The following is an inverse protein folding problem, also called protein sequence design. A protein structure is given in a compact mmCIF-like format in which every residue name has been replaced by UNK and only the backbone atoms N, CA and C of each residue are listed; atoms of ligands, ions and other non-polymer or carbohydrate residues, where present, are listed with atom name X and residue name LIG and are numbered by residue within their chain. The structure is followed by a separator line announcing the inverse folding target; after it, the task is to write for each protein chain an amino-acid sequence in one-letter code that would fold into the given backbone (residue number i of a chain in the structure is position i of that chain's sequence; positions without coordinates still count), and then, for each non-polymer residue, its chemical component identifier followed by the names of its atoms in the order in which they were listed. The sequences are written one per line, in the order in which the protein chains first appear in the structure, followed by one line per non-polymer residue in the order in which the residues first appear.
data_IF_901442612080
#
_entry.id   IF_901442612080
#
_cell.length_a   1.000
_cell.length_b   1.000
_cell.length_c   1.000
_cell.angle_alpha   90.00
_cell.angle_beta   90.00
_cell.angle_gamma   90.00
#
_symmetry.space_group_name_H-M   'P 1'
#
loop_
_entity.id
_entity.type
_entity.pdbx_description
1 polymer ?
#
# COMPACT_ATOMS: atom_id res chain seq x y z
N UNK A 1 -27.61 2.53 -22.60
CA UNK A 1 -26.48 2.27 -23.24
C UNK A 1 -25.39 3.14 -22.75
N UNK A 2 -24.21 3.78 -23.20
CA UNK A 2 -23.07 4.11 -22.10
C UNK A 2 -23.19 5.64 -21.46
N UNK A 3 -23.10 5.94 -20.87
CA UNK A 3 -23.17 7.63 -20.45
C UNK A 3 -22.21 7.87 -19.70
N UNK A 4 -21.30 9.12 -19.23
CA UNK A 4 -21.46 9.59 -18.14
C UNK A 4 -22.15 10.13 -17.00
N UNK A 5 -21.92 9.71 -16.12
CA UNK A 5 -22.90 10.12 -14.84
C UNK A 5 -22.99 10.74 -13.84
N UNK A 6 -22.93 11.73 -13.54
CA UNK A 6 -22.69 13.11 -12.52
C UNK A 6 -23.63 12.68 -11.39
N UNK A 7 -23.42 12.70 -9.87
CA UNK A 7 -24.41 12.76 -9.22
C UNK A 7 -23.84 14.39 -8.58
N UNK A 8 -24.68 14.71 -7.40
CA UNK A 8 -24.14 15.88 -6.79
C UNK A 8 -25.04 15.90 -5.53
N UNK A 9 -24.42 16.75 -4.54
CA UNK A 9 -25.70 16.36 -3.21
C UNK A 9 -24.72 17.84 -2.48
N UNK A 10 -25.85 17.87 -1.99
CA UNK A 10 -25.33 19.12 -1.02
C UNK A 10 -24.82 18.91 0.94
N UNK A 11 -23.60 19.07 1.01
CA UNK A 11 -23.08 18.43 2.14
C UNK A 11 -23.91 19.65 3.24
N UNK A 12 -24.28 19.07 4.41
CA UNK A 12 -25.30 19.42 5.30
C UNK A 12 -26.68 20.47 4.91
N UNK A 13 -27.42 20.19 4.16
CA UNK A 13 -28.29 21.30 3.60
C UNK A 13 -29.74 20.61 4.41
N UNK A 14 -29.47 19.54 4.54
CA UNK A 14 -30.72 18.84 5.52
C UNK A 14 -31.04 19.46 6.89
N UNK A 15 -29.86 20.08 7.69
CA UNK A 15 -29.21 21.08 8.56
C UNK A 15 -29.29 21.91 8.87
N UNK A 16 -29.00 22.88 7.48
CA UNK A 16 -29.31 23.99 7.39
C UNK A 16 -30.95 24.89 7.12
N UNK A 17 -31.83 23.52 6.64
CA UNK A 17 -33.13 23.97 5.99
C UNK A 17 -33.71 23.80 7.76
N UNK A 18 -33.32 22.83 8.58
CA UNK A 18 -34.01 23.11 10.04
C UNK A 18 -33.51 24.31 10.97
N UNK A 19 -32.54 25.11 10.07
CA UNK A 19 -32.03 26.46 11.20
C UNK A 19 -32.34 27.61 10.82
N UNK A 20 -32.92 27.57 9.06
CA UNK A 20 -33.02 28.84 8.50
C UNK A 20 -33.67 28.22 7.30
N UNK A 21 -34.98 28.21 7.01
CA UNK A 21 -35.87 27.89 5.38
C UNK A 21 -35.19 28.93 4.69
N UNK A 22 -35.00 30.37 4.81
CA UNK A 22 -35.02 31.28 3.77
C UNK A 22 -33.94 31.08 3.22
N UNK A 23 -32.95 30.94 3.92
CA UNK A 23 -31.20 30.60 3.42
C UNK A 23 -30.63 29.34 2.91
N UNK A 24 -31.38 28.79 2.95
CA UNK A 24 -31.59 26.89 2.91
C UNK A 24 -32.48 27.18 1.48
N UNK A 25 -33.53 28.25 1.08
CA UNK A 25 -34.38 28.22 -0.24
C UNK A 25 -33.18 28.84 -0.73
N UNK A 26 -32.77 30.19 -0.94
CA UNK A 26 -31.75 30.80 -1.54
C UNK A 26 -30.73 29.73 -2.05
N UNK A 27 -30.17 29.47 -1.51
CA UNK A 27 -28.67 28.27 -1.39
C UNK A 27 -29.42 27.18 -2.86
N UNK A 28 -30.82 26.53 -2.51
CA UNK A 28 -31.70 25.39 -3.66
C UNK A 28 -31.77 26.31 -4.78
N UNK A 29 -32.25 27.63 -4.44
CA UNK A 29 -32.76 28.64 -6.15
C UNK A 29 -31.14 28.32 -6.86
N UNK A 30 -30.16 29.11 -5.99
CA UNK A 30 -28.62 29.03 -6.75
C UNK A 30 -28.33 27.89 -7.15
N UNK A 31 -28.41 26.78 -6.61
CA UNK A 31 -28.07 25.71 -6.97
C UNK A 31 -28.61 25.08 -8.08
N UNK A 32 -29.87 25.17 -7.94
CA UNK A 32 -30.73 25.04 -9.55
C UNK A 32 -30.21 25.76 -10.68
N UNK A 33 -30.51 27.24 -10.60
CA UNK A 33 -29.83 28.11 -11.66
C UNK A 33 -28.51 28.03 -12.36
N UNK A 34 -27.73 27.77 -11.52
CA UNK A 34 -26.13 26.99 -11.94
C UNK A 34 -26.39 25.69 -12.44
N UNK A 35 -26.80 24.38 -11.86
CA UNK A 35 -26.72 23.23 -12.54
C UNK A 35 -27.36 23.33 -13.69
N UNK A 36 -28.87 23.88 -14.14
CA UNK A 36 -29.46 24.04 -15.02
C UNK A 36 -28.46 24.96 -16.36
N UNK A 37 -27.93 25.78 -16.05
CA UNK A 37 -27.33 26.68 -17.28
C UNK A 37 -25.82 25.82 -17.18
N UNK A 38 -25.06 25.43 -16.45
CA UNK A 38 -23.65 24.54 -16.23
C UNK A 38 -24.09 23.54 -17.05
N UNK A 39 -24.77 22.50 -16.65
CA UNK A 39 -25.06 21.19 -17.63
C UNK A 39 -25.77 21.31 -18.82
N UNK A 40 -26.31 22.51 -19.15
CA UNK A 40 -26.83 22.87 -20.44
C UNK A 40 -25.66 23.14 -21.52
N UNK A 41 -24.78 23.94 -21.19
CA UNK A 41 -23.88 24.78 -21.36
C UNK A 41 -22.70 23.41 -22.21
N UNK A 42 -22.70 22.37 -21.27
CA UNK A 42 -22.10 20.97 -21.45
C UNK A 42 -22.46 20.20 -22.18
N UNK A 43 -23.89 20.09 -22.64
CA UNK A 43 -24.52 19.88 -23.58
C UNK A 43 -24.63 18.10 -22.31
N UNK A 44 -25.12 18.22 -20.97
CA UNK A 44 -25.38 17.62 -20.43
C UNK A 44 -27.33 17.29 -20.37
N UNK A 45 -27.51 16.47 -19.64
CA UNK A 45 -29.09 16.77 -18.99
C UNK A 45 -29.52 16.09 -17.85
N UNK A 46 -30.59 17.30 -16.91
CA UNK A 46 -30.52 16.81 -15.76
C UNK A 46 -32.07 15.73 -16.08
N UNK A 47 -31.44 14.27 -14.65
CA UNK A 47 -32.56 13.12 -15.18
C UNK A 47 -33.38 13.56 -14.22
N UNK A 48 -33.13 13.96 -12.47
CA UNK A 48 -33.41 13.52 -11.54
C UNK A 48 -33.07 14.43 -10.71
N UNK A 49 -33.87 15.64 -9.40
CA UNK A 49 -33.68 15.46 -8.57
C UNK A 49 -33.93 15.18 -7.51
N UNK A 50 -33.17 14.79 -6.34
CA UNK A 50 -33.61 13.63 -4.60
C UNK A 50 -32.88 15.19 -3.52
N UNK A 51 -34.08 15.75 -3.50
CA UNK A 51 -33.79 16.67 -2.58
C UNK A 51 -32.91 17.84 -2.67
N UNK A 52 -31.71 18.15 -2.07
CA UNK A 52 -31.01 18.74 -2.96
C UNK A 52 -29.33 18.41 -3.52
N UNK A 53 -29.79 16.98 -4.08
CA UNK A 53 -29.02 15.93 -4.68
C UNK A 53 -29.67 16.08 -6.32
N UNK A 54 -28.57 16.17 -7.15
CA UNK A 54 -29.31 15.83 -8.92
C UNK A 54 -28.27 14.98 -9.44
N UNK A 55 -28.90 14.25 -10.29
CA UNK A 55 -28.41 13.13 -11.00
C UNK A 55 -28.71 13.55 -12.31
N UNK A 56 -27.11 13.58 -12.93
CA UNK A 56 -27.52 14.38 -14.56
C UNK A 56 -26.27 13.30 -15.06
N UNK A 57 -26.15 13.66 -16.69
CA UNK A 57 -26.18 12.64 -18.02
C UNK A 57 -25.14 13.40 -19.08
N UNK A 58 -24.34 12.89 -19.49
CA UNK A 58 -23.40 13.28 -20.50
C UNK A 58 -23.38 12.62 -21.25
N UNK A 59 -22.90 13.04 -22.55
CA UNK A 59 -22.48 12.12 -23.88
C UNK A 59 -21.16 11.59 -23.96
N UNK A 60 -20.13 12.44 -22.93
CA UNK A 60 -18.95 12.29 -22.80
C UNK A 60 -18.62 12.96 -21.27
N UNK A 61 -17.49 11.64 -20.74
CA UNK A 61 -16.75 12.24 -19.30
C UNK A 61 -16.40 13.18 -19.44
N UNK A 62 -15.31 13.82 -20.79
CA UNK A 62 -14.67 15.13 -20.61
C UNK A 62 -15.72 16.17 -20.23
N UNK A 63 -16.86 16.45 -20.99
CA UNK A 63 -17.59 17.01 -20.47
C UNK A 63 -18.21 17.44 -19.44
N UNK A 64 -18.91 16.23 -18.76
CA UNK A 64 -18.87 15.99 -16.93
C UNK A 64 -18.21 16.69 -16.48
N UNK A 65 -16.85 16.47 -16.74
CA UNK A 65 -15.75 16.55 -15.65
C UNK A 65 -15.08 17.87 -15.68
N UNK A 66 -15.14 18.85 -16.88
CA UNK A 66 -15.55 19.91 -17.34
C UNK A 66 -16.86 20.94 -16.61
N UNK A 67 -17.88 20.18 -16.69
CA UNK A 67 -18.77 21.13 -15.92
C UNK A 67 -18.66 21.02 -14.77
N UNK A 68 -18.51 19.84 -14.20
CA UNK A 68 -18.67 19.90 -12.76
C UNK A 68 -17.19 20.43 -12.20
N UNK A 69 -16.40 20.83 -12.67
CA UNK A 69 -15.31 21.82 -12.53
C UNK A 69 -15.94 23.43 -12.71
N UNK A 70 -16.78 23.76 -13.66
CA UNK A 70 -17.06 25.48 -13.59
C UNK A 70 -18.14 25.13 -12.52
N UNK A 71 -19.11 24.46 -12.57
CA UNK A 71 -20.03 23.82 -10.91
C UNK A 71 -19.26 24.55 -10.04
N UNK A 72 -18.33 23.73 -9.83
CA UNK A 72 -17.37 23.63 -8.15
C UNK A 72 -17.00 25.11 -7.97
N UNK A 73 -16.37 25.51 -9.04
CA UNK A 73 -15.60 26.80 -9.10
C UNK A 73 -16.89 27.66 -8.71
N UNK A 74 -18.20 27.86 -9.33
CA UNK A 74 -19.17 28.76 -9.25
C UNK A 74 -19.64 28.74 -7.75
N UNK A 75 -19.76 27.49 -7.54
CA UNK A 75 -19.95 27.10 -5.71
C UNK A 75 -19.28 27.57 -4.69
N UNK A 76 -17.82 27.73 -5.57
CA UNK A 76 -17.07 28.72 -4.17
C UNK A 76 -16.77 29.68 -3.97
N UNK A 77 -18.01 30.99 -4.92
CA UNK A 77 -17.81 31.91 -4.62
C UNK A 77 -19.17 32.50 -3.66
N UNK A 78 -19.48 32.98 -2.86
CA UNK A 78 -20.31 34.01 -2.27
C UNK A 78 -21.82 33.57 -2.86
N UNK A 79 -22.61 33.10 -2.12
CA UNK A 79 -22.90 32.29 -0.80
C UNK A 79 -22.36 30.98 -1.51
N UNK A 80 -21.21 30.54 -0.80
CA UNK A 80 -20.91 29.16 -0.84
C UNK A 80 -21.87 27.92 -0.86
N UNK A 81 -21.57 26.78 -1.61
CA UNK A 81 -22.21 25.78 -1.68
C UNK A 81 -21.58 24.66 -1.30
N UNK A 82 -21.72 24.03 -0.63
CA UNK A 82 -20.60 23.01 -0.36
C UNK A 82 -21.02 21.34 -1.25
N UNK A 83 -21.28 21.87 -2.34
CA UNK A 83 -21.55 20.72 -3.17
C UNK A 83 -19.89 19.59 -2.79
N UNK A 84 -20.37 18.49 -3.37
CA UNK A 84 -19.49 17.47 -3.31
C UNK A 84 -20.02 16.63 -4.66
N UNK A 85 -19.52 16.18 -5.51
CA UNK A 85 -19.53 15.66 -6.89
C UNK A 85 -19.15 14.39 -7.33
N UNK A 86 -19.33 13.44 -7.38
CA UNK A 86 -19.12 11.90 -8.08
C UNK A 86 -19.50 11.73 -9.20
N UNK A 87 -18.84 11.22 -10.44
CA UNK A 87 -18.95 10.94 -11.55
C UNK A 87 -17.80 9.56 -12.15
N UNK A 88 -18.98 8.59 -12.69
CA UNK A 88 -18.64 7.27 -13.74
C UNK A 88 -19.14 7.07 -14.74
N UNK A 89 -18.53 6.56 -15.46
CA UNK A 89 -18.93 5.99 -17.12
C UNK A 89 -19.78 4.62 -16.92
N UNK A 90 -21.00 4.72 -16.95
CA UNK A 90 -21.12 3.51 -16.90
C UNK A 90 -22.58 2.81 -17.89
N UNK A 91 -23.21 1.67 -18.02
CA UNK A 91 -24.68 1.75 -18.59
C UNK A 91 -25.56 1.98 -17.73
N UNK A 92 -26.43 2.73 -18.43
CA UNK A 92 -28.22 3.02 -17.74
C UNK A 92 -29.05 2.75 -17.89
N UNK A 93 -30.07 1.93 -17.81
CA UNK A 93 -31.60 1.96 -18.31
C UNK A 93 -32.76 2.89 -17.86
N UNK A 94 -33.59 3.51 -18.52
CA UNK A 94 -34.54 4.19 -18.46
C UNK A 94 -36.00 2.99 -18.10
N UNK A 95 -36.82 3.59 -17.06
CA UNK A 95 -37.82 3.46 -17.36
C UNK A 95 -38.87 3.85 -16.48
N UNK A 96 -39.90 4.03 -16.99
CA UNK A 96 -40.97 4.70 -16.02
C UNK A 96 -40.86 5.87 -15.09
N UNK A 97 -40.28 4.99 -13.95
CA UNK A 97 -39.76 5.57 -12.15
C UNK A 97 -38.64 6.25 -12.37
N UNK A 98 -37.81 6.07 -13.73
CA UNK A 98 -36.59 6.71 -13.09
C UNK A 98 -35.33 6.30 -13.95
N UNK A 99 -33.82 6.30 -14.17
CA UNK A 99 -33.09 6.03 -14.25
C UNK A 99 -32.54 4.82 -13.27
N UNK A 100 -32.07 3.64 -13.68
CA UNK A 100 -31.43 3.07 -12.83
C UNK A 100 -30.03 2.27 -13.72
N UNK A 101 -29.41 1.40 -12.59
CA UNK A 101 -28.01 0.57 -13.75
C UNK A 101 -27.32 0.58 -12.58
N UNK A 102 -26.09 -0.52 -12.83
CA UNK A 102 -24.88 -0.24 -12.44
C UNK A 102 -23.83 0.83 -12.06
N UNK A 103 -23.97 1.43 -13.45
CA UNK A 103 -23.49 2.65 -13.90
C UNK A 103 -24.19 3.57 -12.53
N UNK A 104 -24.81 4.47 -12.62
CA UNK A 104 -26.01 5.09 -11.49
C UNK A 104 -25.93 4.60 -9.66
N UNK A 105 -25.46 3.61 -9.47
CA UNK A 105 -25.10 2.92 -8.25
C UNK A 105 -23.50 3.08 -8.02
N UNK A 106 -22.76 2.77 -9.00
CA UNK A 106 -21.07 3.22 -8.26
C UNK A 106 -21.07 4.65 -8.57
N UNK A 107 -21.38 5.55 -9.55
CA UNK A 107 -21.70 6.94 -9.52
C UNK A 107 -22.29 7.63 -8.10
N UNK A 108 -23.22 7.37 -7.47
CA UNK A 108 -23.79 8.02 -6.31
C UNK A 108 -22.90 7.37 -5.15
N UNK A 109 -22.06 6.46 -5.53
CA UNK A 109 -21.24 5.65 -4.46
C UNK A 109 -19.66 6.70 -4.63
N UNK A 110 -19.49 6.67 -5.56
CA UNK A 110 -18.38 7.82 -5.69
C UNK A 110 -18.83 9.31 -5.00
N UNK A 111 -19.57 9.94 -5.63
CA UNK A 111 -20.00 11.36 -5.02
C UNK A 111 -20.21 10.94 -3.39
N UNK A 112 -20.58 9.70 -2.85
CA UNK A 112 -20.87 10.01 -1.37
C UNK A 112 -19.34 9.87 -0.49
N UNK A 113 -18.70 9.22 -0.99
CA UNK A 113 -17.39 9.55 -0.52
C UNK A 113 -16.60 10.84 -0.88
N UNK A 114 -17.15 11.85 -1.38
CA UNK A 114 -16.57 12.96 -1.85
C UNK A 114 -16.89 13.93 -0.34
N UNK A 115 -15.92 14.60 -0.33
CA UNK A 115 -16.28 15.70 0.91
C UNK A 115 -16.63 16.87 -0.01
N UNK A 116 -17.30 18.08 1.03
CA UNK A 116 -17.34 19.32 0.39
C UNK A 116 -16.56 19.81 -0.36
N UNK A 117 -16.93 20.51 -1.25
CA UNK A 117 -16.25 21.25 -2.38
C UNK A 117 -15.69 20.68 -3.33
N UNK A 118 -15.09 18.69 -3.27
CA UNK A 118 -14.03 18.09 -4.13
C UNK A 118 -15.45 17.40 -5.14
N UNK A 119 -14.58 16.68 -6.32
CA UNK A 119 -14.65 16.29 -7.09
C UNK A 119 -14.28 14.76 -7.34
N UNK A 120 -15.07 14.06 -7.02
CA UNK A 120 -14.52 12.47 -7.19
C UNK A 120 -14.80 11.83 -8.28
N UNK A 121 -14.01 10.99 -8.99
CA UNK A 121 -14.21 10.63 -10.38
C UNK A 121 -13.69 9.13 -10.49
N UNK A 122 -14.40 7.91 -11.06
CA UNK A 122 -13.50 6.75 -11.36
C UNK A 122 -12.65 6.30 -12.22
N UNK A 123 -11.58 5.35 -12.29
CA UNK A 123 -10.75 4.71 -12.71
C UNK A 123 -11.02 5.25 -14.49
N UNK A 124 -12.18 4.33 -14.96
CA UNK A 124 -13.09 4.90 -16.35
C UNK A 124 -13.03 6.37 -17.00
N UNK A 125 -13.39 7.33 -15.98
CA UNK A 125 -13.41 8.50 -16.35
C UNK A 125 -12.34 9.15 -16.22
N UNK A 126 -11.32 8.76 -15.43
CA UNK A 126 -9.41 9.15 -15.50
C UNK A 126 -8.82 8.54 -16.67
N UNK A 127 -9.40 7.42 -17.16
CA UNK A 127 -8.82 7.18 -18.73
C UNK A 127 -8.92 8.23 -19.62
N UNK A 128 -10.54 8.00 -19.67
CA UNK A 128 -10.78 9.45 -20.88
C UNK A 128 -10.14 11.10 -20.74
N UNK A 129 -9.58 11.22 -20.23
CA UNK A 129 -9.15 12.20 -19.47
C UNK A 129 -8.02 12.69 -20.02
N UNK A 130 -6.66 11.27 -20.09
CA UNK A 130 -5.68 11.10 -20.18
C UNK A 130 -5.12 12.56 -21.08
N UNK A 131 -5.74 12.68 -22.58
CA UNK A 131 -5.23 13.22 -23.48
C UNK A 131 -6.18 14.98 -23.13
N UNK A 132 -6.49 15.07 -22.08
CA UNK A 132 -6.83 16.55 -21.45
C UNK A 132 -5.91 17.18 -20.36
N UNK A 133 -4.60 17.72 -20.66
CA UNK A 133 -3.60 17.70 -19.69
C UNK A 133 -4.11 19.11 -18.71
N UNK A 134 -4.90 20.35 -18.98
CA UNK A 134 -5.97 20.92 -18.24
C UNK A 134 -6.52 20.76 -17.18
N UNK A 135 -6.77 19.15 -17.10
CA UNK A 135 -7.33 18.90 -16.04
C UNK A 135 -6.73 17.82 -14.94
N UNK A 136 -6.50 18.59 -13.68
CA UNK A 136 -5.43 17.64 -12.95
C UNK A 136 -5.96 16.66 -11.98
N UNK A 137 -5.63 15.78 -12.07
CA UNK A 137 -6.21 14.15 -11.25
C UNK A 137 -5.22 13.80 -9.96
N UNK A 138 -5.32 13.35 -9.13
CA UNK A 138 -4.29 12.92 -8.10
C UNK A 138 -5.45 11.35 -7.59
N UNK A 139 -4.33 10.08 -7.90
CA UNK A 139 -5.71 8.71 -7.45
C UNK A 139 -5.26 8.52 -6.10
N UNK A 140 -6.21 7.85 -5.51
CA UNK A 140 -5.80 7.60 -4.13
C UNK A 140 -5.87 6.28 -3.55
N UNK A 141 -5.81 5.27 -4.83
CA UNK A 141 -6.15 3.82 -5.05
C UNK A 141 -7.21 3.08 -5.18
N UNK A 142 -7.33 2.18 -5.09
CA UNK A 142 -8.31 1.37 -5.05
C UNK A 142 -9.84 1.42 -3.79
N UNK A 143 -10.79 1.50 -3.58
CA UNK A 143 -11.50 1.04 -2.73
C UNK A 143 -12.72 0.55 -2.91
N UNK A 144 -13.04 -0.82 -1.61
CA UNK A 144 -14.48 -1.14 -1.76
C UNK A 144 -15.38 -0.37 -1.45
N UNK A 145 -16.47 -0.44 -2.53
CA UNK A 145 -17.87 0.36 -2.38
C UNK A 145 -18.55 -0.77 -1.81
N UNK A 146 -19.62 0.04 -0.79
CA UNK A 146 -20.60 -1.03 -0.78
C UNK A 146 -21.85 -1.06 -2.03
N UNK A 147 -21.87 -2.91 -2.25
CA UNK A 147 -22.79 -3.07 -3.29
C UNK A 147 -22.17 -2.90 -4.65
N UNK A 148 -20.83 -2.64 -5.14
CA UNK A 148 -20.11 -2.64 -6.12
C UNK A 148 -18.89 -3.77 -6.44
N UNK A 149 -18.74 -5.07 -7.39
CA UNK A 149 -18.84 -5.83 -6.97
C UNK A 149 -16.64 -6.05 -7.00
N UNK A 150 -16.51 -4.99 -7.70
CA UNK A 150 -15.25 -4.78 -7.98
C UNK A 150 -14.63 -3.75 -7.00
N UNK A 151 -13.45 -3.91 -6.19
CA UNK A 151 -12.90 -2.46 -6.01
C UNK A 151 -12.22 -1.58 -7.35
N UNK A 152 -12.60 0.08 -6.67
CA UNK A 152 -12.91 0.50 -7.81
C UNK A 152 -11.45 1.86 -7.43
N UNK A 153 -10.92 2.17 -8.45
CA UNK A 153 -9.66 3.44 -8.29
C UNK A 153 -10.78 4.75 -8.08
N UNK A 154 -10.12 5.44 -6.96
CA UNK A 154 -11.07 6.89 -6.75
C UNK A 154 -9.97 7.83 -7.34
N UNK A 155 -10.25 8.48 -7.79
CA UNK A 155 -9.62 10.00 -8.62
C UNK A 155 -9.90 11.34 -8.12
N UNK A 156 -9.45 12.04 -7.44
CA UNK A 156 -10.15 13.58 -7.08
C UNK A 156 -9.44 14.38 -8.43
N UNK A 157 -10.39 15.13 -8.75
CA UNK A 157 -9.82 16.34 -9.94
C UNK A 157 -10.06 17.52 -8.97
N UNK A 158 -8.59 18.12 -9.45
CA UNK A 158 -8.26 19.39 -8.69
C UNK A 158 -7.69 20.46 -9.43
N UNK A 159 -7.93 21.44 -8.92
CA UNK A 159 -6.96 22.99 -9.19
C UNK A 159 -6.90 23.90 -8.03
N UNK A 160 -6.40 25.08 -8.41
CA UNK A 160 -6.33 26.11 -7.64
C UNK A 160 -7.80 26.08 -6.66
N UNK A 161 -8.68 26.36 -7.05
CA UNK A 161 -10.33 26.65 -6.46
C UNK A 161 -10.72 25.19 -5.98
N UNK A 162 -10.59 23.39 -6.54
CA UNK A 162 -10.56 23.20 -5.99
C UNK A 162 -10.02 21.84 -5.19
N UNK A 163 -10.74 21.73 -3.87
CA UNK A 163 -9.69 21.32 -3.21
C UNK A 163 -9.51 19.39 -3.44
N UNK A 164 -8.26 18.69 -2.66
CA UNK A 164 -7.98 17.80 -2.78
C UNK A 164 -8.39 17.18 -2.06
N UNK A 165 -9.36 15.91 -1.35
CA UNK A 165 -9.49 15.72 -0.40
C UNK A 165 -8.83 14.77 0.64
N UNK A 166 -9.42 15.01 1.85
CA UNK A 166 -8.31 13.71 2.74
C UNK A 166 -7.88 12.73 2.55
N UNK A 167 -7.03 11.85 2.65
CA UNK A 167 -7.22 10.36 2.16
C UNK A 167 -7.58 9.35 3.40
N UNK A 168 -7.16 10.36 4.75
CA UNK A 168 -7.99 9.35 5.72
C UNK A 168 -9.31 9.37 5.71
N UNK A 169 -10.32 10.09 5.63
CA UNK A 169 -11.45 10.56 5.39
C UNK A 169 -11.85 9.69 4.75
N UNK A 170 -11.47 9.35 3.28
CA UNK A 170 -11.82 8.73 2.39
C UNK A 170 -11.60 7.20 2.84
N UNK A 171 -10.43 7.10 3.51
CA UNK A 171 -10.36 5.32 3.99
C UNK A 171 -11.39 5.28 5.36
N UNK A 172 -11.74 5.99 5.78
CA UNK A 172 -13.04 6.06 6.99
C UNK A 172 -14.09 5.52 6.08
N UNK A 173 -14.23 6.46 5.28
CA UNK A 173 -15.71 6.46 4.34
C UNK A 173 -16.13 5.00 3.44
N UNK A 174 -14.64 4.60 3.10
CA UNK A 174 -14.81 3.58 2.43
C UNK A 174 -13.65 2.26 2.85
N UNK A 175 -13.40 1.44 2.62
CA UNK A 175 -12.28 0.42 2.62
C UNK A 175 -11.29 0.31 1.69
N UNK A 176 -10.39 1.30 1.94
CA UNK A 176 -9.11 1.16 0.95
C UNK A 176 -8.38 -0.56 1.15
N UNK A 177 -8.37 -0.79 -0.13
CA UNK A 177 -7.72 -2.03 -0.49
C UNK A 177 -6.05 -1.83 -0.69
N UNK A 178 -5.86 -2.20 0.03
CA UNK A 178 -4.06 -2.53 -0.23
C UNK A 178 -3.44 -3.16 -0.72
N UNK A 179 -2.42 -3.15 -1.62
CA UNK A 179 -1.95 -4.19 -2.05
C UNK A 179 -1.59 -4.86 -0.75
N UNK A 180 -1.39 -6.60 -0.80
CA UNK A 180 -0.70 -6.88 0.36
C UNK A 180 -0.42 -8.50 -0.14
N UNK A 181 0.76 -8.75 0.41
CA UNK A 181 1.76 -9.84 0.14
C UNK A 181 2.02 -10.41 1.74
N UNK A 182 2.29 -11.67 1.82
CA UNK A 182 2.74 -12.21 2.88
C UNK A 182 4.61 -12.88 1.60
N UNK A 183 5.17 -12.85 3.08
CA UNK A 183 6.78 -13.75 2.54
C UNK A 183 6.86 -15.29 3.41
N UNK A 184 6.10 -16.15 3.00
CA UNK A 184 6.60 -17.13 3.54
C UNK A 184 7.89 -18.44 3.68
N UNK A 185 8.37 -18.79 4.45
CA UNK A 185 9.58 -19.11 5.18
C UNK A 185 9.82 -20.12 3.94
N UNK A 186 11.47 -19.34 3.13
CA UNK A 186 11.78 -20.17 1.51
C UNK A 186 12.18 -21.73 2.32
N UNK A 187 11.41 -22.88 1.42
CA UNK A 187 11.98 -24.34 1.85
C UNK A 187 13.59 -24.53 1.59
N UNK A 188 14.41 -25.04 2.72
CA UNK A 188 15.58 -25.15 2.18
C UNK A 188 15.53 -26.84 1.49
N UNK A 189 16.20 -26.36 0.44
CA UNK A 189 15.82 -27.90 -0.87
C UNK A 189 17.72 -28.34 -0.71
N UNK A 190 18.28 -28.25 -0.01
CA UNK A 190 19.38 -28.24 -0.05
C UNK A 190 20.28 -29.36 0.77
N UNK A 191 20.77 -30.36 0.78
CA UNK A 191 21.12 -31.67 0.97
C UNK A 191 21.55 -31.27 2.75
N UNK A 192 22.36 -30.47 2.77
CA UNK A 192 23.03 -29.92 3.97
C UNK A 192 21.81 -29.22 5.30
N UNK A 193 21.03 -29.84 6.13
CA UNK A 193 19.81 -29.15 7.12
C UNK A 193 20.35 -28.15 7.63
N UNK A 194 22.01 -28.06 7.83
CA UNK A 194 21.98 -26.72 8.87
C UNK A 194 22.15 -25.41 7.39
N UNK A 195 21.99 -25.81 6.38
CA UNK A 195 21.79 -24.30 5.11
C UNK A 195 20.18 -23.83 5.67
N UNK A 196 19.70 -24.10 6.96
CA UNK A 196 18.06 -23.64 6.89
C UNK A 196 18.46 -22.06 7.14
N UNK A 197 19.60 -21.47 8.05
CA UNK A 197 19.52 -20.34 8.28
C UNK A 197 19.72 -19.53 6.98
N UNK A 198 20.02 -20.17 6.00
CA UNK A 198 20.12 -19.60 4.34
C UNK A 198 19.13 -19.44 3.98
N UNK A 199 17.84 -20.43 3.49
CA UNK A 199 16.68 -19.75 3.66
C UNK A 199 16.17 -18.79 4.20
N UNK A 200 16.07 -18.83 5.21
CA UNK A 200 15.20 -18.57 6.27
C UNK A 200 16.01 -16.52 6.20
N UNK A 201 17.23 -16.81 5.94
CA UNK A 201 17.92 -14.81 6.17
C UNK A 201 17.09 -14.68 4.21
N UNK A 202 17.19 -15.57 3.52
CA UNK A 202 16.69 -15.12 1.96
C UNK A 202 15.55 -14.36 2.28
N UNK A 203 14.82 -15.26 3.23
CA UNK A 203 13.21 -14.73 3.45
C UNK A 203 12.85 -13.64 3.90
N UNK A 204 13.55 -13.54 5.13
CA UNK A 204 13.91 -12.08 6.02
C UNK A 204 14.21 -10.88 4.84
N UNK A 205 15.27 -11.11 3.86
CA UNK A 205 15.60 -9.95 3.23
C UNK A 205 14.40 -9.66 1.85
N UNK A 206 13.94 -10.71 1.76
CA UNK A 206 12.74 -10.27 0.39
C UNK A 206 11.94 -9.84 1.16
N UNK A 207 11.59 -9.50 2.17
CA UNK A 207 10.52 -9.26 3.04
C UNK A 207 10.75 -7.77 3.63
N UNK A 208 12.03 -7.64 3.91
CA UNK A 208 12.22 -6.16 3.85
C UNK A 208 12.77 -5.65 2.70
N UNK A 209 12.65 -5.77 1.72
CA UNK A 209 12.88 -5.55 0.63
C UNK A 209 11.48 -4.56 0.11
N UNK A 210 10.25 -6.01 0.47
CA UNK A 210 9.19 -5.82 -0.14
C UNK A 210 8.71 -4.44 1.00
N UNK A 211 8.83 -4.21 2.25
CA UNK A 211 8.55 -3.72 3.34
C UNK A 211 8.64 -1.85 2.70
N UNK A 212 9.30 -1.23 1.91
CA UNK A 212 9.94 -0.37 1.37
C UNK A 212 9.51 0.06 0.06
N UNK A 213 8.51 -0.86 -0.34
CA UNK A 213 7.88 -0.67 -1.63
C UNK A 213 6.56 0.38 -1.32
N UNK A 214 6.65 1.45 -1.82
CA UNK A 214 5.41 1.92 -1.35
C UNK A 214 3.57 1.72 -2.23
N UNK A 215 2.75 1.73 -1.21
CA UNK A 215 1.36 1.25 -1.54
C UNK A 215 1.24 -0.53 -1.33
N UNK A 216 2.46 -1.08 -1.04
CA UNK A 216 2.51 -2.31 -0.63
C UNK A 216 2.43 -3.14 0.92
N UNK A 217 1.16 -3.37 1.41
CA UNK A 217 1.23 -3.80 2.39
C UNK A 217 2.03 -5.38 2.86
N UNK A 218 2.96 -5.63 3.65
CA UNK A 218 3.75 -7.10 3.90
C UNK A 218 3.42 -7.18 5.23
N UNK A 219 2.98 -8.60 5.65
CA UNK A 219 2.87 -9.35 6.64
C UNK A 219 4.68 -8.99 7.22
N UNK A 220 4.05 -9.20 8.79
CA UNK A 220 5.09 -9.22 9.29
C UNK A 220 5.73 -10.45 9.32
N UNK A 221 7.15 -10.86 9.78
CA UNK A 221 8.04 -11.92 9.75
C UNK A 221 7.20 -13.06 10.63
N UNK A 222 7.05 -12.16 12.08
CA UNK A 222 6.55 -13.19 13.08
C UNK A 222 4.86 -14.11 12.38
N UNK A 223 4.46 -13.48 12.10
CA UNK A 223 2.94 -14.28 11.29
C UNK A 223 3.61 -15.02 9.87
N UNK A 224 4.33 -14.68 9.27
CA UNK A 224 4.51 -15.49 8.27
C UNK A 224 5.39 -16.97 8.48
N UNK A 225 6.31 -16.77 9.63
CA UNK A 225 7.32 -17.85 10.01
C UNK A 225 6.67 -18.73 11.14
N UNK A 226 5.12 -18.30 11.48
CA UNK A 226 4.38 -19.41 12.12
C UNK A 226 3.58 -20.46 10.83
N UNK A 227 3.87 -20.25 9.88
CA UNK A 227 3.38 -21.06 8.95
C UNK A 227 4.92 -22.28 8.45
N UNK A 228 5.91 -21.78 9.02
CA UNK A 228 7.09 -22.81 8.50
C UNK A 228 6.49 -24.25 9.14
N UNK A 229 7.12 -24.80 7.89
CA UNK A 229 7.31 -26.25 8.10
C UNK A 229 5.38 -26.63 8.14
N UNK A 230 4.55 -26.08 8.15
CA UNK A 230 3.50 -26.34 7.47
C UNK A 230 2.92 -26.55 6.31
N UNK A 231 2.23 -27.55 6.33
CA UNK A 231 1.57 -27.88 5.64
C UNK A 231 -0.04 -27.59 4.68
N UNK A 232 -0.24 -26.34 4.66
CA UNK A 232 -1.47 -25.95 4.52
C UNK A 232 -1.82 -24.80 3.14
N UNK A 233 -2.88 -24.86 3.05
CA UNK A 233 -3.55 -24.31 1.97
C UNK A 233 -3.38 -23.17 1.79
N UNK A 234 -2.81 -22.25 0.64
CA UNK A 234 -2.18 -21.00 0.52
C UNK A 234 -3.46 -20.00 0.29
N UNK A 235 -4.63 -20.66 -0.12
CA UNK A 235 -5.93 -19.66 0.67
C UNK A 235 -6.53 -19.56 2.31
N UNK A 236 -6.48 -20.58 2.98
CA UNK A 236 -6.41 -20.85 4.48
C UNK A 236 -4.95 -19.78 4.70
N UNK A 237 -4.38 -19.89 4.57
CA UNK A 237 -2.69 -18.70 4.71
C UNK A 237 -3.33 -17.59 4.47
N UNK A 238 -3.51 -17.10 3.19
CA UNK A 238 -4.18 -16.15 2.90
C UNK A 238 -5.18 -14.89 3.71
N UNK A 239 -6.28 -15.98 4.29
CA UNK A 239 -7.48 -15.40 4.95
C UNK A 239 -6.95 -15.31 6.22
N UNK A 240 -6.18 -16.12 6.89
CA UNK A 240 -5.52 -15.90 8.69
C UNK A 240 -4.55 -14.53 8.15
N UNK A 241 -3.82 -14.40 7.19
CA UNK A 241 -3.01 -13.46 7.02
C UNK A 241 -3.31 -12.33 6.49
N UNK A 242 -5.00 -12.16 6.13
CA UNK A 242 -5.33 -10.84 5.75
C UNK A 242 -4.86 -10.34 4.58
N UNK A 243 -4.51 -11.65 3.63
CA UNK A 243 -3.30 -11.16 2.41
C UNK A 243 -3.85 -11.44 1.88
N UNK A 244 -3.87 -10.58 0.11
CA UNK A 244 -4.35 -10.81 -1.32
C UNK A 244 -3.78 -11.77 -2.03
N UNK A 245 -1.81 -12.13 -1.77
CA UNK A 245 -0.91 -12.38 -2.72
C UNK A 245 0.12 -13.30 -1.59
N UNK A 246 0.75 -14.58 -1.71
CA UNK A 246 1.67 -14.94 -1.07
C UNK A 246 3.06 -14.99 -1.83
N UNK A 247 4.41 -15.07 -1.44
CA UNK A 247 5.49 -15.20 -2.42
C UNK A 247 5.75 -16.36 -1.35
N UNK A 248 5.80 -17.86 -2.04
CA UNK A 248 6.89 -18.61 -1.32
C UNK A 248 8.22 -18.80 -2.58
N UNK A 249 8.71 -19.86 -1.33
CA UNK A 249 9.80 -20.85 -2.61
C UNK A 249 10.59 -21.26 -2.13
N UNK A 250 12.02 -21.55 -2.63
CA UNK A 250 12.80 -22.83 -2.40
C UNK A 250 14.68 -22.54 -2.80
N UNK A 251 15.05 -22.83 -1.68
CA UNK A 251 16.63 -22.42 -1.99
C UNK A 251 17.44 -23.79 -2.00
N UNK A 252 17.96 -24.03 -2.98
CA UNK A 252 19.04 -24.51 -2.78
C UNK A 252 20.49 -24.57 -3.26
N UNK A 253 20.99 -24.34 -2.22
CA UNK A 253 23.01 -24.17 -1.85
C UNK A 253 23.81 -25.70 -2.29
N UNK A 254 24.67 -25.43 -3.15
CA UNK A 254 25.46 -26.08 -3.39
C UNK A 254 27.16 -25.38 -3.48
N UNK A 255 27.79 -25.63 -2.63
CA UNK A 255 28.84 -25.03 -2.48
C UNK A 255 28.97 -23.29 -2.33
N UNK A 256 29.60 -22.35 -3.54
CA UNK A 256 29.08 -21.34 -3.80
C UNK A 256 27.92 -20.60 -4.61
N UNK A 257 27.50 -22.15 -5.32
CA UNK A 257 26.43 -21.87 -6.26
C UNK A 257 25.02 -21.74 -5.43
N UNK A 258 23.90 -21.18 -5.83
CA UNK A 258 22.40 -20.72 -5.09
C UNK A 258 21.39 -21.01 -6.15
N UNK A 259 20.61 -21.57 -6.21
CA UNK A 259 19.24 -21.34 -6.58
C UNK A 259 18.34 -21.48 -5.76
N UNK A 260 17.24 -20.03 -6.57
CA UNK A 260 16.45 -19.73 -5.51
C UNK A 260 15.06 -19.64 -6.70
N UNK A 261 13.94 -20.35 -6.43
CA UNK A 261 12.83 -20.27 -6.69
C UNK A 261 12.16 -19.90 -5.80
N UNK A 262 11.24 -18.52 -6.90
CA UNK A 262 10.11 -17.86 -6.19
C UNK A 262 8.71 -18.03 -6.65
N UNK A 263 7.91 -17.58 -6.51
CA UNK A 263 6.29 -17.91 -6.54
C UNK A 263 5.72 -16.88 -5.80
N UNK A 264 4.79 -15.71 -6.81
CA UNK A 264 3.75 -15.20 -6.35
C UNK A 264 2.42 -15.71 -6.54
N UNK A 265 1.87 -16.06 -4.84
CA UNK A 265 0.45 -16.80 -5.74
C UNK A 265 -0.69 -16.38 -4.97
N UNK A 266 -1.92 -15.83 -6.13
CA UNK A 266 -3.04 -15.66 -5.48
C UNK A 266 -4.06 -16.20 -4.74
N UNK A 267 -4.37 -15.46 -3.50
CA UNK A 267 -4.71 -15.72 -2.08
C UNK A 267 -6.45 -16.40 -2.12
N UNK A 268 -6.67 -15.95 -3.39
CA UNK A 268 -8.26 -16.08 -3.93
C UNK A 268 -8.73 -17.00 -4.51
N UNK A 269 -7.76 -17.78 -5.39
CA UNK A 269 -8.00 -18.72 -5.93
C UNK A 269 -6.48 -19.85 -6.18
N UNK A 270 -5.72 -19.55 -5.14
CA UNK A 270 -4.80 -20.10 -5.36
C UNK A 270 -3.75 -20.37 -6.46
N UNK A 271 -4.02 -19.81 -7.59
CA UNK A 271 -3.18 -20.04 -8.77
C UNK A 271 -1.95 -19.31 -9.08
N UNK A 272 -0.53 -19.07 -9.33
CA UNK A 272 0.22 -18.57 -9.73
C UNK A 272 0.23 -17.70 -10.46
N UNK A 273 0.34 -16.21 -10.08
CA UNK A 273 0.72 -15.27 -10.77
C UNK A 273 1.81 -15.22 -11.52
N UNK A 274 2.35 -15.34 -10.83
CA UNK A 274 4.61 -15.86 -11.69
C UNK A 274 5.41 -16.87 -10.86
N UNK A 275 6.43 -16.75 -11.08
CA UNK A 275 7.35 -17.88 -10.75
C UNK A 275 8.66 -17.69 -11.45
N UNK A 276 9.48 -17.98 -11.04
CA UNK A 276 11.24 -17.38 -11.63
C UNK A 276 12.04 -18.30 -10.55
N UNK A 277 13.11 -19.05 -11.42
CA UNK A 277 14.58 -18.89 -10.91
C UNK A 277 15.59 -18.73 -10.98
N UNK A 278 16.35 -18.45 -9.97
CA UNK A 278 17.70 -17.61 -10.26
C UNK A 278 18.82 -17.88 -9.85
N UNK A 279 19.62 -18.62 -10.60
CA UNK A 279 20.77 -19.56 -10.21
C UNK A 279 21.90 -18.17 -10.48
N UNK A 280 22.62 -18.18 -9.35
CA UNK A 280 23.65 -17.20 -8.72
C UNK A 280 24.94 -18.24 -7.96
N UNK A 281 26.10 -17.16 -8.16
CA UNK A 281 27.10 -17.48 -7.03
C UNK A 281 26.47 -16.97 -6.06
N UNK A 282 26.80 -17.37 -4.48
CA UNK A 282 26.68 -16.40 -3.13
C UNK A 282 27.36 -14.76 -3.43
N UNK A 283 28.29 -14.63 -4.24
CA UNK A 283 28.53 -13.42 -4.27
C UNK A 283 27.65 -12.08 -4.98
N UNK A 284 26.75 -12.26 -5.70
CA UNK A 284 25.52 -12.14 -6.16
C UNK A 284 24.19 -12.13 -5.46
N UNK A 285 24.11 -12.29 -4.48
CA UNK A 285 23.19 -12.94 -3.60
C UNK A 285 21.79 -11.89 -3.48
N UNK A 286 22.46 -10.45 -2.91
CA UNK A 286 22.11 -9.46 -2.76
C UNK A 286 21.61 -8.86 -4.03
N UNK A 287 21.95 -8.93 -5.74
CA UNK A 287 20.95 -8.20 -7.00
C UNK A 287 20.46 -9.38 -7.03
N UNK A 288 20.32 -10.77 -6.25
CA UNK A 288 18.61 -11.52 -6.48
C UNK A 288 17.83 -11.21 -5.69
N UNK A 289 18.04 -10.60 -4.23
CA UNK A 289 17.01 -9.92 -3.56
C UNK A 289 16.55 -9.15 -4.58
N UNK A 290 17.20 -8.02 -4.44
CA UNK A 290 16.75 -6.72 -5.51
C UNK A 290 15.81 -6.82 -6.58
N UNK A 291 16.37 -8.06 -7.20
CA UNK A 291 15.63 -8.36 -8.50
C UNK A 291 13.82 -9.36 -8.14
N UNK A 292 14.10 -10.22 -7.21
CA UNK A 292 13.04 -10.68 -6.94
C UNK A 292 11.82 -9.42 -6.08
N UNK A 293 12.62 -8.81 -5.48
CA UNK A 293 11.35 -7.68 -4.59
C UNK A 293 11.12 -6.74 -5.87
N UNK A 294 12.05 -6.40 -6.83
CA UNK A 294 11.58 -5.27 -7.66
C UNK A 294 10.53 -6.22 -8.88
N UNK A 295 11.13 -7.11 -8.85
CA UNK A 295 10.13 -8.36 -10.07
C UNK A 295 8.54 -8.21 -9.55
N UNK A 296 8.58 -8.53 -8.12
CA UNK A 296 7.65 -8.99 -7.27
C UNK A 296 6.78 -7.58 -7.27
N UNK A 297 6.90 -6.35 -7.08
CA UNK A 297 6.51 -5.05 -6.47
C UNK A 297 6.22 -4.45 -8.40
N UNK A 298 6.73 -4.83 -9.29
CA UNK A 298 6.77 -4.96 -10.49
C UNK A 298 5.05 -5.32 -10.72
N UNK A 299 5.20 -6.86 -10.83
CA UNK A 299 4.03 -7.57 -10.77
C UNK A 299 2.84 -7.21 -10.26
N UNK A 300 2.83 -6.73 -9.42
CA UNK A 300 1.98 -6.82 -8.23
C UNK A 300 1.24 -5.16 -8.79
N UNK A 301 1.87 -4.31 -8.81
CA UNK A 301 1.66 -3.11 -9.63
C UNK A 301 1.13 -3.02 -11.35
N UNK A 302 1.76 -3.74 -11.90
CA UNK A 302 1.26 -4.06 -13.58
C UNK A 302 -0.19 -4.85 -13.47
N UNK A 303 -0.26 -5.71 -12.59
CA UNK A 303 -1.76 -6.47 -12.28
C UNK A 303 -2.76 -5.68 -11.81
N UNK A 304 -2.05 -5.19 -10.88
CA UNK A 304 -3.40 -3.83 -10.46
C UNK A 304 -3.98 -2.75 -11.12
N UNK A 305 -3.38 -2.44 -11.68
CA UNK A 305 -2.81 -0.36 -12.21
C UNK A 305 -2.62 -0.94 -13.87
N UNK A 306 -2.37 -1.37 -14.44
CA UNK A 306 -2.15 -1.37 -15.72
C UNK A 306 -0.81 -0.42 -16.22
N UNK A 307 0.13 0.12 -15.00
CA UNK A 307 1.16 1.24 -15.07
C UNK A 307 2.30 0.82 -14.88
N UNK A 308 3.30 0.50 -15.14
CA UNK A 308 5.08 0.06 -15.04
C UNK A 308 5.96 1.11 -15.08
N UNK A 309 6.51 1.90 -13.59
CA UNK A 309 7.33 2.64 -13.47
C UNK A 309 8.52 2.19 -12.55
N UNK A 310 9.40 2.53 -13.03
CA UNK A 310 11.20 1.84 -12.37
C UNK A 310 11.40 2.09 -11.32
N UNK A 311 11.31 1.66 -9.96
CA UNK A 311 12.09 1.83 -8.75
C UNK A 311 13.56 1.88 -8.90
N UNK A 312 13.61 2.91 -7.81
CA UNK A 312 15.37 3.25 -7.81
C UNK A 312 15.93 1.38 -6.40
N UNK A 313 17.29 1.51 -7.25
CA UNK A 313 17.82 0.43 -7.10
C UNK A 313 17.95 0.46 -5.11
N UNK A 314 17.61 -0.64 -4.34
CA UNK A 314 18.16 -0.75 -3.12
C UNK A 314 19.53 -0.50 -2.93
N UNK A 315 19.73 0.09 -1.19
CA UNK A 315 20.96 0.72 -0.96
C UNK A 315 21.83 -1.05 -0.15
N UNK A 316 22.45 -1.15 -0.99
CA UNK A 316 23.32 -3.13 -0.59
C UNK A 316 23.54 -2.77 1.16
N UNK A 317 23.17 -4.00 1.91
CA UNK A 317 23.82 -3.42 3.42
C UNK A 317 25.25 -3.72 3.69
N UNK A 318 26.07 -4.80 2.78
CA UNK A 318 26.89 -5.11 3.09
C UNK A 318 27.95 -5.71 1.65
N UNK A 319 29.67 -5.79 1.38
CA UNK A 319 29.71 -6.29 0.18
C UNK A 319 30.62 -7.49 0.33
N UNK A 320 30.55 -7.56 1.43
CA UNK A 320 31.41 -8.66 2.30
C UNK A 320 31.24 -10.13 2.55
N UNK A 321 31.06 -11.26 1.63
CA UNK A 321 29.86 -12.53 1.58
C UNK A 321 30.36 -13.45 2.70
N UNK A 322 31.51 -13.33 3.68
CA UNK A 322 31.73 -13.99 4.78
C UNK A 322 31.29 -13.42 6.15
N UNK A 323 31.15 -11.98 6.41
CA UNK A 323 30.49 -11.29 7.11
C UNK A 323 28.94 -11.31 7.09
N UNK A 324 28.45 -11.16 5.64
CA UNK A 324 27.08 -11.63 5.66
C UNK A 324 26.79 -12.73 5.48
N UNK A 325 27.24 -13.81 5.43
CA UNK A 325 26.87 -15.18 5.77
C UNK A 325 26.64 -15.37 7.53
N UNK A 326 28.06 -14.52 7.97
CA UNK A 326 28.07 -14.96 9.56
C UNK A 326 26.75 -13.96 9.94
N UNK A 327 26.20 -12.72 9.42
CA UNK A 327 25.16 -12.06 9.73
C UNK A 327 23.57 -12.84 9.93
N UNK A 328 23.68 -12.99 8.31
CA UNK A 328 22.28 -14.34 8.37
C UNK A 328 21.96 -15.59 9.46
N UNK A 329 23.51 -16.18 9.60
CA UNK A 329 23.57 -17.02 10.72
C UNK A 329 23.11 -16.63 12.27
N UNK A 330 23.98 -15.32 12.59
CA UNK A 330 23.27 -14.44 13.82
C UNK A 330 21.52 -14.46 13.64
N UNK A 331 21.04 -13.67 12.75
CA UNK A 331 19.76 -13.55 12.42
C UNK A 331 18.82 -14.91 12.92
N UNK A 332 19.22 -15.73 12.33
CA UNK A 332 18.39 -17.18 12.34
C UNK A 332 18.44 -17.56 13.95
N UNK A 333 19.54 -17.11 14.45
CA UNK A 333 19.76 -17.61 15.98
C UNK A 333 19.46 -16.70 16.84
N UNK A 334 19.34 -15.19 16.58
CA UNK A 334 18.34 -14.48 17.21
C UNK A 334 16.91 -14.48 17.31
N UNK A 335 16.38 -15.01 16.42
CA UNK A 335 14.98 -14.97 15.98
C UNK A 335 14.25 -16.22 17.00
N UNK A 336 14.88 -16.92 17.36
CA UNK A 336 14.87 -18.40 18.40
C UNK A 336 14.76 -17.57 19.76
N UNK A 337 14.78 -16.54 20.03
CA UNK A 337 14.60 -15.54 21.46
C UNK A 337 14.45 -16.43 22.65
N UNK A 338 16.20 -17.04 22.53
CA UNK A 338 16.32 -17.74 23.73
C UNK A 338 17.98 -17.23 24.31
N UNK A 339 18.21 -17.22 25.65
CA UNK A 339 19.35 -16.84 25.92
C UNK A 339 20.69 -17.27 25.52
N UNK A 340 20.28 -18.75 25.13
CA UNK A 340 21.75 -19.62 24.47
C UNK A 340 21.99 -19.11 23.13
N UNK A 341 20.27 -18.88 22.16
CA UNK A 341 20.71 -19.01 20.79
C UNK A 341 21.31 -17.11 20.28
N UNK A 342 20.76 -16.27 21.56
CA UNK A 342 20.97 -14.93 21.70
C UNK A 342 22.47 -15.16 21.68
N UNK A 343 23.04 -15.78 22.63
CA UNK A 343 24.85 -15.52 22.85
C UNK A 343 25.63 -15.86 20.94
N UNK A 344 24.90 -17.49 21.06
CA UNK A 344 25.33 -17.80 19.17
C UNK A 344 25.01 -17.07 18.31
N UNK A 345 23.85 -15.98 18.33
CA UNK A 345 24.01 -14.48 17.10
C UNK A 345 24.98 -13.45 17.69
N UNK A 346 25.12 -13.38 18.82
CA UNK A 346 26.11 -12.46 19.38
C UNK A 346 27.80 -12.77 19.04
N UNK A 347 28.17 -14.21 18.96
CA UNK A 347 29.27 -14.65 18.72
C UNK A 347 29.38 -14.51 17.07
N UNK A 348 28.22 -14.45 16.38
CA UNK A 348 28.54 -14.07 15.04
C UNK A 348 28.22 -13.16 14.65
N UNK A 349 27.69 -12.41 14.98
CA UNK A 349 27.93 -10.62 14.75
C UNK A 349 29.05 -9.86 14.93
N UNK A 350 29.60 -10.58 16.32
CA UNK A 350 31.07 -10.00 16.57
C UNK A 350 32.36 -10.34 15.32
N UNK A 351 32.44 -11.62 14.70
CA UNK A 351 33.06 -12.46 13.67
C UNK A 351 32.56 -11.12 12.32
N UNK A 352 31.28 -10.89 12.05
CA UNK A 352 31.17 -10.26 11.02
C UNK A 352 31.61 -9.23 10.69
N UNK A 353 31.59 -7.92 11.79
CA UNK A 353 32.16 -7.10 12.33
C UNK A 353 33.45 -7.36 12.17
N UNK A 354 34.14 -8.44 12.57
CA UNK A 354 35.71 -8.49 12.40
C UNK A 354 36.60 -8.17 11.25
N UNK A 355 35.55 -9.39 10.07
CA UNK A 355 35.60 -9.01 8.83
C UNK A 355 35.31 -7.59 7.92
N UNK A 356 34.17 -7.37 8.47
CA UNK A 356 33.50 -5.81 7.68
C UNK A 356 33.43 -5.29 9.01
N UNK A 357 34.72 -4.23 9.56
CA UNK A 357 34.43 -3.14 10.91
C UNK A 357 33.39 -1.74 10.19
N UNK A 358 32.71 -2.18 8.81
CA UNK A 358 31.51 -0.77 8.43
C UNK A 358 30.48 -1.41 8.52
N UNK A 359 29.95 -2.77 8.77
CA UNK A 359 28.86 -3.47 8.76
C UNK A 359 27.84 -3.10 9.77
N UNK A 360 27.42 -1.61 9.59
CA UNK A 360 26.30 -1.28 10.08
C UNK A 360 25.03 -2.40 11.08
N UNK A 361 24.66 -2.94 10.04
CA UNK A 361 23.81 -4.11 10.30
C UNK A 361 23.71 -4.78 11.52
N UNK A 362 25.26 -4.68 11.05
CA UNK A 362 25.60 -6.11 12.68
C UNK A 362 25.97 -5.95 13.86
N UNK A 363 26.28 -4.35 14.20
CA UNK A 363 26.38 -3.76 15.17
C UNK A 363 25.22 -3.26 15.47
N UNK A 364 23.92 -2.97 14.98
CA UNK A 364 22.63 -2.91 15.40
C UNK A 364 21.88 -3.84 15.71
N UNK A 365 22.27 -4.92 14.99
CA UNK A 365 21.83 -6.83 15.46
C UNK A 365 22.59 -7.09 16.96
N UNK A 366 24.22 -6.42 17.08
CA UNK A 366 24.76 -6.96 18.32
C UNK A 366 24.19 -6.24 19.30
N UNK A 367 24.15 -4.95 18.77
CA UNK A 367 23.47 -4.16 20.32
C UNK A 367 22.11 -4.39 20.58
N UNK A 368 21.22 -4.90 19.65
CA UNK A 368 19.91 -5.73 20.45
C UNK A 368 20.10 -7.31 21.09
N UNK A 369 21.17 -7.83 20.94
CA UNK A 369 21.35 -9.04 21.65
C UNK A 369 21.75 -8.49 23.25
N UNK A 370 22.51 -7.47 23.32
CA UNK A 370 23.09 -6.93 25.10
C UNK A 370 21.75 -6.53 26.01
N UNK A 371 21.00 -5.97 24.73
CA UNK A 371 19.63 -4.87 25.83
C UNK A 371 18.80 -6.21 25.97
N UNK A 372 18.50 -7.27 24.81
CA UNK A 372 17.84 -8.53 25.15
C UNK A 372 18.08 -9.31 26.70
N UNK A 373 19.72 -9.69 26.81
CA UNK A 373 20.50 -9.99 27.78
C UNK A 373 19.95 -9.53 29.38
N UNK A 374 20.78 -8.04 28.80
CA UNK A 374 20.22 -7.20 30.21
C UNK A 374 18.94 -7.21 31.03
N UNK A 375 17.99 -7.17 29.67
CA UNK A 375 16.52 -7.04 29.84
C UNK A 375 16.20 -8.61 30.54
N UNK A 376 16.55 -9.67 30.18
CA UNK A 376 16.41 -10.98 30.86
C UNK A 376 16.86 -11.39 32.19
N UNK A 377 17.73 -10.67 32.48
CA UNK A 377 18.34 -10.81 33.43
C UNK A 377 20.01 -11.95 33.30
N UNK A 378 20.14 -12.36 32.14
CA UNK A 378 20.98 -13.35 31.73
C UNK A 378 22.46 -12.40 31.67
N UNK A 379 22.52 -10.84 31.11
CA UNK A 379 23.82 -10.06 32.08
C UNK A 379 23.16 -8.98 32.76
N UNK A 380 23.98 -8.93 33.81
CA UNK A 380 23.77 -7.48 34.43
C UNK A 380 23.72 -6.25 33.85
N UNK A 381 22.52 -5.60 33.94
CA UNK A 381 21.90 -4.81 33.16
C UNK A 381 23.19 -3.29 33.32
N UNK A 382 23.83 -3.41 34.32
CA UNK A 382 25.09 -2.11 34.70
C UNK A 382 26.22 -2.47 33.26
N UNK A 383 26.35 -3.91 33.04
CA UNK A 383 27.41 -4.07 31.86
C UNK A 383 26.07 -4.11 30.77
N UNK A 384 25.51 -4.70 30.38
CA UNK A 384 24.75 -4.91 29.08
C UNK A 384 24.19 -3.29 28.09
N UNK A 385 23.77 -2.66 28.94
CA UNK A 385 23.15 -1.11 28.89
C UNK A 385 24.42 -0.62 28.16
N UNK A 386 25.26 -0.21 28.79
CA UNK A 386 26.24 0.57 28.25
C UNK A 386 27.25 0.27 27.25
N UNK A 387 27.23 -1.15 27.10
CA UNK A 387 27.99 -2.21 25.68
C UNK A 387 26.73 -1.81 24.72
N UNK A 388 25.59 -2.01 24.90
CA UNK A 388 24.10 -2.05 23.78
C UNK A 388 24.18 -0.04 23.07
N UNK A 389 24.52 0.61 24.19
CA UNK A 389 24.65 2.02 23.52
C UNK A 389 25.62 2.14 22.47
N UNK A 390 27.31 1.70 23.16
CA UNK A 390 27.89 2.23 22.24
C UNK A 390 27.31 1.61 20.53
N UNK A 391 27.63 -0.04 20.50
CA UNK A 391 27.11 -0.54 19.32
C UNK A 391 26.37 0.68 18.66
N UNK A 392 24.63 1.13 19.47
CA UNK A 392 24.06 1.78 18.60
C UNK A 392 24.46 2.63 18.10
N UNK A 393 24.61 2.87 19.05
CA UNK A 393 25.44 4.80 18.67
C UNK A 393 27.00 4.47 16.93
N UNK A 394 27.12 3.41 17.22
CA UNK A 394 28.41 3.76 16.20
C UNK A 394 27.54 2.57 14.81
N UNK A 395 26.54 2.02 15.00
CA UNK A 395 25.92 1.78 14.17
C UNK A 395 25.08 3.06 13.47
N UNK A 396 24.68 3.86 14.30
CA UNK A 396 23.74 5.26 13.69
C UNK A 396 24.67 6.07 12.81
N UNK A 397 26.49 6.02 13.49
CA UNK A 397 27.64 6.82 12.65
C UNK A 397 27.88 6.51 11.21
N UNK A 398 27.37 4.92 11.34
CA UNK A 398 27.68 4.12 9.66
C UNK A 398 26.41 4.68 8.96
N UNK A 399 25.34 4.49 9.21
CA UNK A 399 23.84 4.23 8.77
C UNK A 399 23.05 4.49 9.36
N UNK A 400 22.32 6.16 9.80
CA UNK A 400 21.50 6.66 10.35
C UNK A 400 19.73 6.36 9.74
N UNK A 401 20.09 5.77 8.99
CA UNK A 401 18.94 5.25 8.31
C UNK A 401 18.10 3.94 8.81
N UNK A 402 18.73 3.19 9.84
CA UNK A 402 18.39 1.81 10.54
C UNK A 402 17.49 2.15 11.66
N UNK A 403 16.44 1.81 11.59
CA UNK A 403 15.58 1.75 12.65
C UNK A 403 16.10 1.05 14.12
N UNK A 404 16.24 0.39 13.98
CA UNK A 404 16.89 -0.78 15.11
C UNK A 404 17.17 0.04 15.96
N UNK A 405 18.26 1.07 15.42
CA UNK A 405 19.16 1.39 16.53
C UNK A 405 18.63 2.24 17.49
N UNK A 406 17.76 3.52 16.87
CA UNK A 406 16.40 4.08 18.01
C UNK A 406 15.92 3.58 18.72
N UNK A 407 15.53 1.81 18.66
CA UNK A 407 14.67 1.14 19.43
C UNK A 407 15.75 1.01 20.66
N UNK A 408 16.89 0.71 20.53
CA UNK A 408 18.01 0.07 21.31
C UNK A 408 18.10 1.47 22.18
N UNK A 409 18.66 2.27 21.26
CA UNK A 409 18.31 3.42 22.20
C UNK A 409 17.63 3.76 23.41
N UNK A 410 16.49 3.84 23.04
CA UNK A 410 15.02 3.90 23.73
C UNK A 410 15.22 3.07 24.90
N UNK A 411 15.90 1.55 24.86
CA UNK A 411 15.96 0.76 26.14
C UNK A 411 16.98 1.24 26.87
N UNK A 412 17.90 1.94 26.82
CA UNK A 412 19.51 1.93 27.31
C UNK A 412 19.28 3.39 28.51
N UNK A 413 18.33 4.20 27.84
CA UNK A 413 18.40 5.42 28.85
C UNK A 413 18.08 5.39 30.13
#
# INVERSE_FOLDING_TARGET
FLAAIMFTDIVGYTALMQQDETLAKKIRDRHRKVLEEKILKFRGNIIQYYGDGTLSMFGSAVEAVKCAVEIQTEFNQEPVIPLRIGIHIGDIVYEDEGAYGDGVNIASRIQSLASAGTILISDKVNDELVNHPEIKTKSFGKFALKNVKRPLEIIAVYNNNIKIPDETELSEKAGKVYQSVAVLPFVNMSTDPENEYFSDGITEEILNALTKVEGLQVTSRTSSFAFKGKNEDIRSIGKQLNVHTVLEGSVRKAGNKVRITSQLINTSDGFHIWSETFDRNLEDIFEVQDEISNKIADTLKQKLTGKSGKEQPLKTPTCNIEAYNLYLKGLYHWYKWTPASVKVAMENYKKAIQIEPDFAMAYSRLSGCYVFLGATGHMSSEIAYPVAKEYAEKALRLDDSIPECYAALGFVK
#
